data_IF_257451817897
#
_entry.id   IF_257451817897
#
_cell.length_a   1.000
_cell.length_b   1.000
_cell.length_c   1.000
_cell.angle_alpha   90.00
_cell.angle_beta   90.00
_cell.angle_gamma   90.00
#
_symmetry.space_group_name_H-M   'P 1'
#
loop_
_entity.id
_entity.type
_entity.pdbx_description
1 polymer ?
#
# COMPACT_ATOMS: atom_id res chain seq x y z
N UNK A 1 4.28 -5.47 -7.14
CA UNK A 1 3.24 -4.57 -7.41
C UNK A 1 3.87 -3.53 -8.13
N UNK A 2 2.95 -2.86 -8.72
CA UNK A 2 3.78 -1.87 -10.08
C UNK A 2 4.58 -1.00 -8.79
N UNK A 3 5.78 -0.28 -9.73
CA UNK A 3 6.62 0.38 -8.80
C UNK A 3 7.08 -0.26 -7.58
N UNK A 4 7.54 -1.23 -7.21
CA UNK A 4 7.88 -2.43 -6.36
C UNK A 4 9.88 -1.95 -6.02
N UNK A 5 10.26 -1.56 -7.24
CA UNK A 5 11.34 -1.46 -7.08
C UNK A 5 12.10 0.26 -6.96
N UNK A 6 10.78 1.10 -7.02
CA UNK A 6 11.05 2.40 -7.41
C UNK A 6 10.69 2.93 -8.66
N UNK A 7 10.85 4.11 -9.07
CA UNK A 7 10.89 4.82 -10.37
C UNK A 7 11.54 5.10 -11.05
N UNK A 8 12.73 4.47 -10.64
CA UNK A 8 13.91 4.25 -11.61
C UNK A 8 14.89 3.30 -12.31
N UNK A 9 14.60 3.34 -13.69
CA UNK A 9 15.24 2.26 -14.27
C UNK A 9 16.51 1.79 -13.89
N UNK A 10 16.51 0.30 -13.92
CA UNK A 10 17.30 -0.48 -13.39
C UNK A 10 17.86 -0.24 -11.38
N UNK A 11 17.31 0.23 -11.02
CA UNK A 11 17.23 0.50 -9.51
C UNK A 11 16.22 -0.06 -9.12
N UNK A 12 17.18 -0.67 -7.51
CA UNK A 12 16.24 -1.64 -7.17
C UNK A 12 16.35 -0.35 -5.01
N UNK A 13 15.27 0.40 -5.11
CA UNK A 13 15.16 1.08 -4.32
C UNK A 13 15.07 0.62 -2.90
N UNK A 14 15.42 0.23 -1.87
CA UNK A 14 15.34 -0.61 -1.02
C UNK A 14 14.22 0.46 0.34
N UNK A 15 14.44 1.78 -0.17
CA UNK A 15 13.69 2.66 0.61
C UNK A 15 12.62 3.52 0.32
N UNK A 16 12.08 2.81 -1.04
CA UNK A 16 11.51 3.15 -1.80
C UNK A 16 9.95 3.66 -0.97
N UNK A 17 9.51 4.82 -0.94
CA UNK A 17 8.63 5.66 -0.68
C UNK A 17 7.51 6.44 -1.71
N UNK A 18 7.93 6.46 -2.69
CA UNK A 18 6.93 6.44 -3.95
C UNK A 18 5.41 6.37 -3.75
N UNK A 19 5.47 4.85 -3.48
CA UNK A 19 4.03 4.53 -3.59
C UNK A 19 2.96 5.02 -2.21
N UNK A 20 3.35 5.66 -1.56
CA UNK A 20 2.76 6.30 -0.22
C UNK A 20 2.28 7.16 -0.41
N UNK A 21 2.17 8.69 -1.01
CA UNK A 21 2.20 9.88 -0.76
C UNK A 21 0.43 9.68 -1.03
N UNK A 22 -0.15 10.19 -0.63
CA UNK A 22 -1.68 10.48 -1.08
C UNK A 22 -2.01 11.11 -2.37
N UNK A 23 -2.98 10.26 -3.07
CA UNK A 23 -3.51 10.92 -4.40
C UNK A 23 -4.61 11.98 -4.12
N UNK A 24 -4.51 13.25 -4.24
CA UNK A 24 -5.46 14.50 -4.29
C UNK A 24 -5.14 15.34 -5.54
N UNK A 25 -6.73 15.49 -5.41
CA UNK A 25 -6.85 16.86 -6.82
C UNK A 25 -5.94 16.45 -7.81
N UNK A 26 -5.63 15.54 -8.41
CA UNK A 26 -5.43 14.82 -9.52
C UNK A 26 -6.29 14.15 -10.63
N UNK A 27 -6.39 14.26 -11.78
CA UNK A 27 -7.34 13.91 -13.09
C UNK A 27 -6.89 12.77 -13.23
N UNK A 28 -8.06 11.85 -13.43
CA UNK A 28 -7.88 10.06 -13.86
C UNK A 28 -6.66 9.63 -14.51
N UNK A 29 -5.68 10.27 -15.64
CA UNK A 29 -4.55 9.93 -16.60
C UNK A 29 -3.57 10.37 -15.07
N UNK A 30 -3.42 10.78 -14.09
CA UNK A 30 -1.99 10.61 -12.77
C UNK A 30 -2.42 10.06 -11.68
N UNK A 31 -3.39 10.35 -11.41
CA UNK A 31 -3.83 9.24 -9.83
C UNK A 31 -4.19 7.74 -10.39
N UNK A 32 -4.57 6.97 -11.59
CA UNK A 32 -4.65 6.11 -12.30
C UNK A 32 -3.65 5.27 -12.41
N UNK A 33 -3.28 4.16 -11.23
CA UNK A 33 -2.27 2.97 -11.24
C UNK A 33 -0.94 3.79 -10.86
N UNK A 34 -1.09 5.49 -9.54
CA UNK A 34 -0.13 6.05 -9.46
C UNK A 34 0.69 6.78 -10.51
N UNK A 35 -0.10 7.27 -11.88
CA UNK A 35 0.94 7.75 -12.86
C UNK A 35 2.00 8.88 -12.87
N UNK A 36 1.27 9.92 -11.79
CA UNK A 36 1.90 11.45 -11.43
C UNK A 36 3.00 10.87 -10.79
N UNK A 37 3.28 9.80 -10.30
CA UNK A 37 4.89 9.44 -9.79
C UNK A 37 5.58 7.99 -10.69
N UNK A 38 4.90 8.16 -11.80
CA UNK A 38 5.50 7.20 -12.81
C UNK A 38 5.71 5.86 -12.43
N UNK A 39 4.22 5.30 -11.19
CA UNK A 39 4.73 4.23 -10.76
C UNK A 39 3.76 2.80 -12.02
N UNK A 40 2.77 3.86 -13.22
CA UNK A 40 1.97 3.21 -13.96
C UNK A 40 3.20 2.09 -15.40
N UNK A 41 4.44 2.57 -14.84
CA UNK A 41 5.54 2.54 -16.10
C UNK A 41 6.32 1.25 -15.68
N UNK A 42 6.27 0.99 -13.98
CA UNK A 42 7.48 0.10 -13.52
C UNK A 42 6.52 -1.23 -13.03
N UNK A 43 5.97 -2.09 -14.21
CA UNK A 43 5.54 -3.53 -13.97
C UNK A 43 6.19 -4.46 -12.93
N UNK A 44 5.57 -5.12 -11.80
CA UNK A 44 5.83 -6.07 -11.03
C UNK A 44 6.82 -6.61 -12.54
N UNK A 45 8.19 -7.80 -12.08
CA UNK A 45 8.57 -8.75 -12.87
C UNK A 45 7.89 -10.41 -13.38
N UNK A 46 8.06 -10.13 -14.36
CA UNK A 46 7.42 -11.58 -15.25
C UNK A 46 7.00 -12.76 -14.00
N UNK A 47 5.86 -13.44 -13.71
CA UNK A 47 5.73 -14.07 -13.06
C UNK A 47 5.14 -13.76 -11.37
N UNK A 48 5.65 -12.88 -11.13
CA UNK A 48 5.69 -12.02 -9.76
C UNK A 48 4.09 -12.12 -9.75
N UNK A 49 3.48 -12.81 -8.69
CA UNK A 49 1.85 -12.63 -8.33
C UNK A 49 1.80 -12.67 -7.01
N UNK A 50 0.64 -11.69 -6.50
CA UNK A 50 -0.02 -11.95 -5.24
C UNK A 50 -1.26 -13.13 -5.53
N UNK A 51 -0.65 -14.33 -4.92
CA UNK A 51 -1.87 -15.05 -5.02
C UNK A 51 -3.03 -15.20 -4.15
N UNK A 52 -4.22 -15.39 -4.37
CA UNK A 52 -5.57 -15.68 -3.43
C UNK A 52 -5.69 -16.88 -3.71
N UNK A 53 -5.45 -17.18 -2.81
CA UNK A 53 -6.78 -18.85 -2.03
C UNK A 53 -8.08 -18.46 -2.23
N UNK A 54 -8.88 -19.08 -3.05
CA UNK A 54 -10.52 -19.28 -3.08
C UNK A 54 -11.30 -19.46 -1.48
N UNK A 55 -11.78 -19.24 -1.22
CA UNK A 55 -12.33 -19.33 0.41
C UNK A 55 -10.97 -19.37 1.52
N UNK A 56 -10.30 -19.28 0.87
CA UNK A 56 -8.81 -18.91 2.19
C UNK A 56 -8.70 -17.32 2.53
N UNK A 57 -7.76 -16.92 3.79
CA UNK A 57 -6.98 -15.88 4.10
C UNK A 57 -5.67 -15.58 3.04
N UNK A 58 -5.53 -14.40 2.40
CA UNK A 58 -4.03 -13.81 2.05
C UNK A 58 -3.71 -12.89 3.36
N UNK A 59 -2.77 -12.54 3.52
CA UNK A 59 -2.16 -11.68 4.36
C UNK A 59 -0.70 -11.01 3.81
N UNK A 60 -1.09 -9.22 3.38
CA UNK A 60 -0.33 -8.25 3.05
C UNK A 60 0.36 -7.59 3.94
N UNK A 61 1.54 -6.76 3.65
CA UNK A 61 1.79 -5.74 4.38
C UNK A 61 1.68 -4.28 3.93
N UNK A 62 1.04 -3.38 4.43
CA UNK A 62 1.32 -1.84 5.07
C UNK A 62 2.10 -0.95 5.48
N UNK A 63 2.82 -0.79 4.31
CA UNK A 63 3.57 -0.18 5.12
C UNK A 63 4.21 1.97 4.78
N UNK A 64 4.06 2.96 5.97
CA UNK A 64 4.39 4.28 5.43
C UNK A 64 6.10 4.32 4.18
N UNK A 65 6.66 2.98 4.03
CA UNK A 65 7.83 2.73 3.54
C UNK A 65 7.87 1.25 2.94
N UNK A 66 8.30 1.04 1.63
CA UNK A 66 8.37 -0.28 1.39
C UNK A 66 9.83 -1.33 2.24
N UNK A 67 10.73 -0.10 2.51
CA UNK A 67 12.09 -0.47 4.02
C UNK A 67 11.05 -1.11 5.31
N UNK A 68 9.59 -0.77 5.47
CA UNK A 68 9.13 -1.90 6.80
C UNK A 68 7.96 -2.69 6.17
N UNK A 69 9.00 -3.36 5.04
CA UNK A 69 8.06 -4.69 5.11
C UNK A 69 9.10 -5.76 4.61
N UNK A 70 8.44 -7.08 4.01
CA UNK A 70 9.22 -8.09 4.18
C UNK A 70 9.98 -8.23 2.72
N UNK A 71 9.30 -7.01 1.69
CA UNK A 71 10.43 -6.59 0.36
C UNK A 71 11.76 -6.30 0.33
N UNK A 72 12.25 -5.76 1.67
CA UNK A 72 13.56 -4.68 1.81
C UNK A 72 14.39 -5.15 2.74
N UNK A 73 15.76 -5.50 2.45
CA UNK A 73 16.43 -5.64 3.25
C UNK A 73 16.16 -6.76 4.30
N UNK A 74 16.17 -8.16 3.43
CA UNK A 74 15.55 -9.39 3.97
C UNK A 74 14.80 -9.24 5.20
N UNK A 75 13.42 -8.31 5.19
CA UNK A 75 12.42 -8.15 6.36
C UNK A 75 13.22 -7.89 7.70
N UNK A 76 14.64 -7.18 7.68
CA UNK A 76 15.20 -7.12 8.90
C UNK A 76 14.81 -5.58 9.57
N UNK A 77 14.18 -4.90 9.19
CA UNK A 77 13.68 -3.84 9.07
C UNK A 77 11.82 -3.47 10.04
N UNK A 78 10.99 -4.81 9.57
CA UNK A 78 9.89 -5.02 9.83
C UNK A 78 9.62 -4.38 11.04
N UNK A 79 8.42 -4.17 11.37
CA UNK A 79 7.71 -4.75 12.69
C UNK A 79 6.40 -4.68 12.84
N UNK A 80 5.58 -5.36 13.74
CA UNK A 80 3.97 -5.07 13.66
C UNK A 80 3.43 -3.79 13.34
N UNK A 81 4.20 -3.07 13.60
CA UNK A 81 4.04 -0.98 12.88
C UNK A 81 4.20 -0.74 11.57
N UNK A 82 3.69 -0.36 11.22
CA UNK A 82 3.74 0.27 9.66
C UNK A 82 5.56 1.23 8.94
N UNK A 83 5.79 1.50 10.49
CA UNK A 83 6.80 2.77 10.19
C UNK A 83 8.39 1.84 10.77
N UNK A 84 7.52 0.44 10.82
CA UNK A 84 9.29 -0.62 11.58
C UNK A 84 9.73 -0.06 12.90
N UNK A 85 8.61 0.45 13.57
CA UNK A 85 9.41 0.70 15.27
C UNK A 85 8.35 -0.30 16.33
N UNK A 86 8.89 -0.39 17.40
CA UNK A 86 7.72 -0.64 18.65
C UNK A 86 6.94 0.26 19.23
N UNK A 87 6.05 0.09 19.07
CA UNK A 87 4.46 0.65 19.70
C UNK A 87 3.97 0.39 21.00
N UNK A 88 3.01 0.64 21.89
CA UNK A 88 2.42 0.16 22.63
C UNK A 88 1.14 -0.38 21.89
N UNK A 89 0.48 -1.42 22.62
CA UNK A 89 -1.14 -2.09 22.03
C UNK A 89 -1.65 -0.80 21.93
N UNK A 90 -2.31 0.16 22.81
CA UNK A 90 -3.05 1.50 22.89
C UNK A 90 -2.36 2.29 22.04
N UNK A 91 -1.65 2.27 21.44
CA UNK A 91 -1.14 3.75 20.59
C UNK A 91 -1.66 4.21 19.88
N UNK A 92 -2.28 5.43 20.05
CA UNK A 92 -2.94 6.60 20.10
C UNK A 92 -2.49 7.89 19.47
N UNK A 93 -3.09 9.06 19.10
CA UNK A 93 -2.29 10.06 18.62
C UNK A 93 -2.43 10.82 20.38
N UNK A 94 -1.97 11.77 20.34
CA UNK A 94 -1.82 12.09 21.71
C UNK A 94 -2.71 12.92 22.52
N UNK A 95 -3.60 13.60 21.96
CA UNK A 95 -5.35 14.19 22.41
C UNK A 95 -6.28 13.87 21.95
N UNK A 96 -7.58 13.43 22.87
CA UNK A 96 -8.51 13.79 22.13
C UNK A 96 -8.75 14.34 20.70
N UNK A 97 -9.28 14.33 19.68
CA UNK A 97 -10.29 15.20 18.75
C UNK A 97 -9.09 15.93 18.32
N UNK A 98 -7.67 15.78 18.25
CA UNK A 98 -6.42 16.60 17.13
C UNK A 98 -5.49 16.14 16.66
N UNK A 99 -4.78 14.74 17.19
CA UNK A 99 -3.89 13.96 16.84
C UNK A 99 -3.81 12.42 15.93
N UNK A 100 -3.63 12.61 14.86
CA UNK A 100 -3.46 11.39 14.47
C UNK A 100 -2.63 10.70 14.63
N UNK A 101 -1.97 8.92 15.00
CA UNK A 101 -0.98 8.47 15.38
C UNK A 101 0.68 9.12 14.97
N UNK A 102 1.42 9.23 15.54
CA UNK A 102 2.31 10.17 15.11
C UNK A 102 2.84 8.67 14.29
N UNK A 103 4.31 9.75 12.97
CA UNK A 103 4.92 8.69 12.56
C UNK A 103 4.74 7.53 11.58
N UNK A 104 3.42 6.89 12.28
CA UNK A 104 2.93 5.99 10.98
C UNK A 104 2.16 5.92 9.75
N UNK A 105 1.79 7.45 9.51
CA UNK A 105 1.29 7.98 8.50
C UNK A 105 0.08 7.41 7.92
N UNK A 106 -0.29 6.80 9.07
CA UNK A 106 -2.19 6.32 9.46
C UNK A 106 -2.57 7.41 9.39
N UNK A 107 -3.67 7.69 8.91
CA UNK A 107 -4.25 8.75 9.17
C UNK A 107 -5.91 8.37 10.43
N UNK A 108 -5.50 8.13 11.49
CA UNK A 108 -6.40 7.39 12.31
C UNK A 108 -6.01 7.72 13.52
N UNK A 109 -6.92 7.74 14.85
CA UNK A 109 -6.19 8.44 15.78
C UNK A 109 -5.80 7.09 16.83
N UNK A 110 -6.21 6.07 16.69
CA UNK A 110 -5.98 4.67 17.16
C UNK A 110 -6.93 3.89 15.92
N UNK A 111 -6.70 2.16 16.61
CA UNK A 111 -7.19 1.14 15.84
C UNK A 111 -8.65 1.02 15.75
N UNK A 112 -9.36 1.70 16.75
CA UNK A 112 -10.90 1.88 16.58
C UNK A 112 -11.59 3.04 15.57
N UNK A 113 -10.34 3.75 15.49
CA UNK A 113 -10.63 5.06 14.49
C UNK A 113 -10.51 4.58 12.96
N UNK A 114 -9.42 3.55 12.89
CA UNK A 114 -9.91 2.81 10.72
C UNK A 114 -10.78 2.98 10.21
N UNK A 115 -10.46 3.44 8.80
CA UNK A 115 -11.58 3.90 8.29
C UNK A 115 -12.10 2.81 7.46
N UNK A 116 -11.30 1.50 7.39
CA UNK A 116 -10.82 0.12 6.75
C UNK A 116 -10.07 0.23 5.40
N UNK A 117 -10.02 -1.13 4.62
CA UNK A 117 -9.25 -1.14 3.60
C UNK A 117 -9.78 -1.72 2.43
N UNK A 118 -9.98 -2.10 1.27
CA UNK A 118 -10.63 -3.15 0.37
C UNK A 118 -9.18 -3.35 -0.49
N UNK A 119 -9.94 -4.30 -1.16
CA UNK A 119 -9.33 -5.11 -2.51
C UNK A 119 -9.89 -5.33 -3.65
N UNK A 120 -9.36 -4.53 -4.54
CA UNK A 120 -10.64 -4.88 -5.87
C UNK A 120 -9.80 -5.40 -7.06
N UNK A 121 -9.91 -6.04 -7.24
CA UNK A 121 -10.28 -7.10 -9.05
C UNK A 121 -10.50 -6.61 -10.15
N UNK A 122 -9.90 -6.74 -11.56
CA UNK A 122 -10.24 -6.68 -12.87
C UNK A 122 -9.74 -7.99 -13.29
N UNK A 123 -11.08 -8.89 -14.18
CA UNK A 123 -10.30 -10.10 -14.84
C UNK A 123 -9.83 -9.47 -16.29
N UNK A 124 -8.97 -9.03 -16.15
CA UNK A 124 -8.11 -8.53 -17.56
C UNK A 124 -6.75 -8.61 -17.19
N UNK A 125 -6.10 -9.07 -18.16
CA UNK A 125 -4.50 -9.17 -18.65
C UNK A 125 -3.98 -7.99 -19.08
N UNK A 126 -4.52 -6.94 -20.23
CA UNK A 126 -3.93 -5.75 -20.53
C UNK A 126 -3.99 -4.81 -19.55
N UNK A 127 -3.24 -4.29 -18.29
CA UNK A 127 -3.42 -3.08 -17.93
C UNK A 127 -4.04 -1.73 -18.49
N UNK A 128 -3.63 -1.85 -20.17
CA UNK A 128 -3.99 -0.87 -20.72
C UNK A 128 -5.51 -0.35 -20.96
N UNK A 129 -6.23 -2.16 -21.43
CA UNK A 129 -7.49 -2.70 -21.04
C UNK A 129 -8.70 -2.16 -19.86
N UNK A 130 -7.72 -1.98 -18.80
CA UNK A 130 -8.84 -1.44 -17.41
C UNK A 130 -9.44 -0.19 -17.13
N UNK A 131 -10.33 -0.13 -17.10
CA UNK A 131 -11.04 1.02 -16.86
C UNK A 131 -11.45 0.96 -14.97
N UNK A 132 -12.10 2.44 -14.50
CA UNK A 132 -12.26 1.81 -13.24
C UNK A 132 -13.49 1.13 -12.92
N UNK A 133 -14.36 1.06 -13.89
CA UNK A 133 -15.59 0.84 -13.93
C UNK A 133 -15.45 -1.13 -14.47
N UNK A 134 -14.50 -1.67 -14.13
CA UNK A 134 -14.31 -2.91 -14.67
C UNK A 134 -13.74 -3.58 -12.86
N UNK A 135 -13.40 -2.20 -12.03
CA UNK A 135 -13.18 -2.72 -10.47
C UNK A 135 -13.92 -3.83 -9.83
N UNK A 136 -14.08 -4.75 -9.43
CA UNK A 136 -15.14 -5.20 -8.35
C UNK A 136 -14.19 -5.33 -6.93
N UNK A 137 -15.07 -4.88 -5.98
CA UNK A 137 -14.39 -5.07 -4.75
C UNK A 137 -14.75 -6.45 -4.66
N UNK A 138 -13.70 -7.51 -3.78
CA UNK A 138 -13.44 -8.66 -3.35
C UNK A 138 -13.51 -8.84 -1.93
N UNK A 139 -12.88 -8.15 -1.41
CA UNK A 139 -12.29 -8.65 -0.29
C UNK A 139 -12.04 -7.10 0.85
N UNK A 140 -12.85 -7.23 1.57
CA UNK A 140 -12.25 -6.22 3.01
C UNK A 140 -12.16 -6.64 4.16
N UNK A 141 -11.54 -5.86 5.06
CA UNK A 141 -10.99 -6.17 6.17
C UNK A 141 -12.22 -5.82 7.57
N UNK A 142 -13.20 -6.33 7.74
CA UNK A 142 -13.67 -6.07 8.81
C UNK A 142 -13.15 -5.63 10.49
N UNK A 143 -13.13 -4.46 10.65
CA UNK A 143 -12.49 -4.02 11.93
C UNK A 143 -13.82 -4.94 12.96
#
# INVERSE_FOLDING_TARGET
MYCRNGTVDGVNDQDNSAPVPPLYDLPKSQWWFQADRGCSSFPPDDGDFLELPAGGSFTVELANNRAFTTLSWDGTRTSEWPDGADHPEDWNGGSEGEGCIPNGFMHTQNQSMAAGTAWAIAYESDLNAIAMEDLVVFSVLDQ
#
